data_IF_632481511046
#
_entry.id   IF_632481511046
#
_cell.length_a   1.000
_cell.length_b   1.000
_cell.length_c   1.000
_cell.angle_alpha   90.00
_cell.angle_beta   90.00
_cell.angle_gamma   90.00
#
_symmetry.space_group_name_H-M   'P 1'
#
loop_
_entity.id
_entity.type
_entity.pdbx_description
1 polymer ?
#
# COMPACT_ATOMS: atom_id res chain seq x y z
N UNK A 1 23.85 -29.21 -1.34
CA UNK A 1 25.28 -28.00 -1.09
C UNK A 1 24.68 -27.56 0.36
N UNK A 2 25.54 -28.09 1.14
CA UNK A 2 25.50 -27.45 2.36
C UNK A 2 25.37 -26.25 2.73
N UNK A 3 24.00 -25.21 3.32
CA UNK A 3 24.31 -23.93 3.75
C UNK A 3 24.30 -24.15 5.20
N UNK A 4 25.76 -22.96 5.78
CA UNK A 4 25.59 -23.01 7.36
C UNK A 4 25.11 -21.52 7.51
N UNK A 5 24.61 -20.75 6.86
CA UNK A 5 24.36 -19.58 6.74
C UNK A 5 22.66 -18.66 6.55
N UNK A 6 22.01 -18.06 6.87
CA UNK A 6 21.08 -17.47 5.65
C UNK A 6 21.19 -16.07 5.64
N UNK A 7 20.94 -15.36 4.87
CA UNK A 7 20.54 -13.77 4.97
C UNK A 7 19.31 -13.93 5.16
N UNK A 8 18.72 -12.59 6.11
CA UNK A 8 17.34 -12.33 6.45
C UNK A 8 17.09 -10.73 5.73
N UNK A 9 16.26 -10.32 5.03
CA UNK A 9 16.02 -9.15 4.93
C UNK A 9 14.61 -8.72 4.72
N UNK A 10 14.07 -7.70 5.42
CA UNK A 10 12.59 -7.45 6.01
C UNK A 10 11.88 -6.19 4.69
N UNK A 11 10.89 -6.34 4.03
CA UNK A 11 10.41 -5.88 3.04
C UNK A 11 9.01 -5.47 2.87
N UNK A 12 8.27 -4.70 1.93
CA UNK A 12 6.47 -4.67 2.01
C UNK A 12 6.22 -6.26 1.08
N UNK A 13 5.01 -6.42 1.16
CA UNK A 13 4.27 -7.53 0.59
C UNK A 13 4.76 -7.81 -1.32
N UNK A 14 5.06 -8.53 -1.39
CA UNK A 14 5.81 -9.24 -2.91
C UNK A 14 4.74 -9.20 -3.90
N UNK A 15 4.21 -9.08 -4.27
CA UNK A 15 2.74 -9.14 -4.92
C UNK A 15 3.35 -9.90 -6.17
N UNK A 16 3.26 -9.54 -7.06
CA UNK A 16 3.36 -9.95 -8.47
C UNK A 16 4.81 -9.96 -8.79
N UNK A 17 5.38 -9.44 -7.69
CA UNK A 17 6.83 -8.81 -8.22
C UNK A 17 7.83 -10.73 -8.69
N UNK A 18 8.73 -10.83 -9.53
CA UNK A 18 9.36 -12.30 -9.49
C UNK A 18 10.61 -11.94 -9.61
N UNK A 19 11.39 -10.73 -8.78
CA UNK A 19 13.08 -10.87 -9.03
C UNK A 19 13.71 -11.69 -7.35
N UNK A 20 14.99 -11.53 -7.13
CA UNK A 20 15.30 -12.56 -6.27
C UNK A 20 16.02 -11.39 -5.16
N UNK A 21 15.59 -10.10 -5.18
CA UNK A 21 15.46 -9.39 -3.86
C UNK A 21 14.44 -8.61 -3.39
N UNK A 22 14.13 -8.13 -2.44
CA UNK A 22 12.91 -7.27 -1.74
C UNK A 22 13.27 -6.09 -2.58
N UNK A 23 12.04 -6.24 -3.53
CA UNK A 23 11.62 -4.64 -4.09
C UNK A 23 11.98 -3.56 -3.64
N UNK A 24 11.42 -3.23 -2.36
CA UNK A 24 10.95 -2.31 -1.17
C UNK A 24 11.35 -2.99 0.41
N UNK A 25 12.91 -2.97 0.28
CA UNK A 25 13.32 -3.21 1.18
C UNK A 25 13.04 -2.08 2.91
N UNK A 26 13.03 -2.62 3.84
CA UNK A 26 12.63 -1.97 5.46
C UNK A 26 13.65 -2.70 6.63
N UNK A 27 13.60 -1.86 7.44
CA UNK A 27 14.60 -2.38 8.57
C UNK A 27 14.08 -3.12 9.10
N UNK A 28 14.30 -4.04 9.99
CA UNK A 28 14.15 -5.01 11.08
C UNK A 28 13.27 -4.16 11.94
N UNK A 29 14.05 -3.21 12.35
CA UNK A 29 13.09 -2.15 13.91
C UNK A 29 11.45 -1.90 12.93
N UNK A 30 11.50 -1.80 11.98
CA UNK A 30 10.29 -1.20 11.31
C UNK A 30 9.36 -2.40 10.70
N UNK A 31 9.63 -3.62 10.50
CA UNK A 31 9.17 -4.84 10.48
C UNK A 31 8.89 -5.70 11.73
N UNK A 32 9.76 -5.21 13.13
CA UNK A 32 9.64 -5.08 14.39
C UNK A 32 8.20 -5.03 15.13
N UNK A 33 7.86 -3.49 14.48
CA UNK A 33 6.65 -2.77 14.98
C UNK A 33 5.44 -3.51 13.94
N UNK A 34 5.46 -3.38 12.67
CA UNK A 34 4.77 -4.24 11.98
C UNK A 34 4.25 -5.02 12.81
N UNK A 35 5.30 -5.99 12.52
CA UNK A 35 4.62 -7.50 13.11
C UNK A 35 3.89 -7.40 15.08
N UNK A 36 4.52 -7.04 15.48
CA UNK A 36 3.66 -6.28 16.84
C UNK A 36 2.34 -5.92 16.93
N UNK A 37 1.90 -4.47 16.00
CA UNK A 37 0.99 -4.41 15.41
C UNK A 37 0.05 -5.03 14.62
N UNK A 38 0.64 -6.07 14.00
CA UNK A 38 -0.12 -7.31 13.64
C UNK A 38 -0.68 -6.72 11.51
N UNK A 39 0.63 -5.74 11.36
CA UNK A 39 0.22 -5.23 10.05
C UNK A 39 1.65 -6.08 9.30
N UNK A 40 1.14 -6.04 7.73
CA UNK A 40 1.73 -6.68 6.71
C UNK A 40 3.02 -6.50 6.75
N UNK A 41 3.90 -7.95 6.48
CA UNK A 41 5.65 -7.24 5.69
C UNK A 41 5.78 -8.34 5.94
N UNK A 42 6.99 -8.74 4.73
CA UNK A 42 7.11 -9.87 4.16
C UNK A 42 9.07 -9.98 4.94
N UNK A 43 9.45 -11.34 4.44
CA UNK A 43 10.73 -11.59 4.74
C UNK A 43 11.32 -12.80 3.80
N UNK A 44 12.45 -12.12 3.35
CA UNK A 44 13.19 -12.95 2.41
C UNK A 44 14.81 -13.64 3.22
N UNK A 45 14.32 -14.93 3.02
CA UNK A 45 15.63 -15.83 3.17
C UNK A 45 16.01 -16.39 1.81
N UNK A 46 17.49 -15.76 2.32
CA UNK A 46 18.29 -15.99 1.17
C UNK A 46 19.73 -16.87 1.21
N UNK A 47 20.82 -17.31 0.35
CA UNK A 47 21.94 -17.59 1.17
C UNK A 47 22.53 -17.75 -0.57
N UNK A 48 23.87 -17.13 -0.32
CA UNK A 48 25.08 -16.58 -1.34
C UNK A 48 23.96 -15.98 -2.36
N UNK A 49 23.54 -15.06 -2.10
CA UNK A 49 22.45 -14.14 -3.21
C UNK A 49 21.59 -14.93 -4.15
N UNK A 50 20.99 -15.84 -3.42
CA UNK A 50 19.78 -17.07 -3.93
C UNK A 50 18.79 -16.45 -2.96
N UNK A 51 17.39 -16.36 -3.18
CA UNK A 51 16.45 -16.38 -3.24
C UNK A 51 15.73 -18.02 -2.56
N UNK A 52 15.58 -18.06 -0.69
CA UNK A 52 15.25 -19.85 -1.01
C UNK A 52 13.85 -19.82 -0.26
N UNK A 53 13.30 -18.83 0.06
CA UNK A 53 11.80 -18.53 1.01
C UNK A 53 11.29 -17.08 0.92
N UNK A 54 10.03 -16.97 0.57
CA UNK A 54 9.68 -15.76 0.85
C UNK A 54 8.80 -15.72 1.87
N UNK A 55 8.30 -15.06 2.94
CA UNK A 55 7.42 -15.49 3.84
C UNK A 55 6.78 -14.29 4.01
N UNK A 56 5.64 -14.24 3.59
CA UNK A 56 4.48 -12.95 4.29
C UNK A 56 4.01 -13.40 5.20
N UNK A 57 3.44 -12.22 6.37
CA UNK A 57 2.97 -12.38 7.41
C UNK A 57 1.35 -11.20 6.85
N UNK A 58 0.56 -11.30 7.26
CA UNK A 58 -1.01 -10.76 6.78
C UNK A 58 -1.43 -10.21 8.16
N UNK A 59 -2.22 -9.43 7.95
CA UNK A 59 -3.27 -8.97 9.36
C UNK A 59 -4.20 -10.42 9.13
N UNK A 60 -4.38 -10.48 10.42
CA UNK A 60 -5.14 -11.70 11.02
C UNK A 60 -3.95 -12.95 11.11
N UNK A 61 -2.65 -12.52 11.57
CA UNK A 61 -1.92 -14.00 11.66
C UNK A 61 -1.72 -14.83 10.83
N UNK A 62 -2.09 -14.40 9.57
CA UNK A 62 -2.19 -15.51 8.26
C UNK A 62 -0.27 -15.37 8.06
N UNK A 63 0.05 -16.46 7.53
CA UNK A 63 1.59 -16.60 7.34
C UNK A 63 1.19 -17.15 5.43
N UNK A 64 1.48 -17.01 4.38
CA UNK A 64 2.36 -17.27 3.21
C UNK A 64 3.88 -17.57 2.81
N UNK A 65 3.88 -18.66 2.86
CA UNK A 65 5.68 -18.88 2.07
C UNK A 65 5.34 -19.41 1.24
N UNK A 66 6.16 -18.43 0.13
CA UNK A 66 6.82 -19.38 -1.09
C UNK A 66 8.04 -19.84 -0.94
N UNK A 67 8.55 -20.73 -1.77
CA UNK A 67 9.39 -22.10 -1.74
C UNK A 67 10.53 -21.59 -3.08
N UNK A 68 11.84 -21.24 -3.06
CA UNK A 68 12.43 -21.45 -4.33
C UNK A 68 13.05 -22.60 -4.48
N UNK A 69 13.20 -23.04 -5.51
CA UNK A 69 13.94 -24.51 -6.01
C UNK A 69 15.92 -24.12 -6.39
N UNK A 70 16.11 -24.61 -6.22
CA UNK A 70 18.26 -24.30 -6.84
C UNK A 70 17.95 -23.66 -8.02
N UNK A 71 17.01 -23.23 -8.80
CA UNK A 71 17.15 -22.61 -10.39
C UNK A 71 16.70 -21.03 -9.88
N UNK A 72 16.07 -20.67 -8.28
CA UNK A 72 15.66 -19.81 -8.15
C UNK A 72 14.17 -20.01 -8.35
N UNK A 73 13.80 -20.29 -9.19
CA UNK A 73 11.73 -20.73 -9.28
C UNK A 73 11.54 -20.96 -7.88
N UNK A 74 10.64 -19.65 -8.00
CA UNK A 74 9.36 -19.75 -6.39
C UNK A 74 8.22 -21.12 -7.73
N UNK A 75 8.79 -22.64 -6.77
CA UNK A 75 7.86 -23.77 -7.28
C UNK A 75 6.70 -23.94 -6.11
N UNK A 76 6.60 -23.56 -5.25
CA UNK A 76 5.42 -24.05 -4.01
C UNK A 76 5.22 -22.64 -2.93
N UNK A 77 3.81 -22.96 -2.84
CA UNK A 77 3.34 -22.17 -1.85
C UNK A 77 2.20 -22.64 -0.85
N UNK A 78 2.64 -22.02 0.22
CA UNK A 78 2.28 -22.35 1.55
C UNK A 78 1.42 -21.06 2.29
N UNK A 79 0.04 -21.35 2.44
CA UNK A 79 -0.66 -20.68 3.16
C UNK A 79 -0.79 -20.98 4.72
N UNK A 80 -0.87 -20.71 5.52
CA UNK A 80 -0.92 -20.75 6.62
C UNK A 80 -2.01 -20.29 7.87
N UNK A 81 -2.64 -20.74 8.59
CA UNK A 81 -3.65 -20.03 9.39
C UNK A 81 -3.24 -20.49 10.39
N UNK A 82 -4.06 -19.53 11.51
CA UNK A 82 -3.97 -19.27 13.11
C UNK A 82 -5.06 -20.65 12.82
N UNK A 83 -4.74 -21.93 14.01
CA UNK A 83 -5.42 -22.84 14.40
C UNK A 83 -5.24 -23.34 16.25
N UNK A 84 -5.92 -22.82 16.82
CA UNK A 84 -5.38 -23.19 18.44
C UNK A 84 -4.23 -22.08 18.67
N UNK A 85 -3.82 -22.04 20.26
CA UNK A 85 -2.89 -21.25 19.94
C UNK A 85 -1.85 -21.49 20.11
N UNK A 86 -0.69 -20.87 19.64
CA UNK A 86 0.62 -20.64 18.84
C UNK A 86 0.68 -21.74 17.89
N UNK A 87 0.03 -22.38 17.06
CA UNK A 87 -0.19 -23.06 15.67
C UNK A 87 -0.75 -22.24 14.64
N UNK A 88 0.07 -23.13 13.49
CA UNK A 88 -0.56 -22.66 12.09
C UNK A 88 -1.02 -23.91 11.56
N UNK A 89 -2.41 -23.76 11.13
CA UNK A 89 -2.85 -24.91 9.79
C UNK A 89 -2.26 -24.97 8.57
N UNK A 90 -1.04 -25.47 7.64
CA UNK A 90 -0.97 -25.38 6.37
C UNK A 90 -2.26 -26.04 5.72
N UNK A 91 -3.08 -24.49 5.62
CA UNK A 91 -4.83 -25.16 5.03
C UNK A 91 -4.22 -25.08 3.71
N UNK A 92 -3.44 -24.81 2.94
CA UNK A 92 -3.30 -24.84 1.13
C UNK A 92 -1.83 -24.59 0.94
N UNK A 93 -1.99 -25.55 -0.09
CA UNK A 93 -0.11 -25.95 -0.39
C UNK A 93 -0.10 -25.78 -1.95
N UNK A 94 0.23 -25.02 -2.63
CA UNK A 94 0.28 -25.28 -3.70
C UNK A 94 1.87 -24.98 -4.49
N UNK A 95 1.63 -26.35 -5.61
CA UNK A 95 2.75 -27.03 -6.43
C UNK A 95 2.51 -26.45 -7.85
N UNK A 96 3.91 -25.80 -8.39
CA UNK A 96 3.96 -26.03 -9.52
C UNK A 96 4.95 -26.58 -10.06
N UNK A 97 4.57 -26.89 -11.60
CA UNK A 97 5.93 -27.28 -12.36
C UNK A 97 5.59 -26.98 -13.83
N UNK A 98 6.97 -26.17 -14.16
CA UNK A 98 7.36 -25.19 -15.06
C UNK A 98 8.19 -25.86 -16.15
N UNK A 99 7.66 -25.94 -17.56
CA UNK A 99 8.36 -26.62 -18.93
C UNK A 99 9.78 -26.08 -18.66
N UNK A 100 9.97 -24.85 -19.07
CA UNK A 100 10.96 -24.16 -19.06
C UNK A 100 10.85 -22.60 -18.65
N UNK A 101 12.32 -21.72 -18.72
CA UNK A 101 12.18 -20.53 -17.73
C UNK A 101 11.57 -19.52 -18.64
N UNK A 102 10.92 -19.36 -19.78
CA UNK A 102 10.23 -18.85 -20.62
C UNK A 102 8.87 -18.51 -19.90
N UNK A 103 8.70 -19.57 -19.46
CA UNK A 103 7.18 -20.34 -18.89
C UNK A 103 6.91 -19.90 -17.42
N UNK A 104 8.12 -20.05 -16.99
CA UNK A 104 8.61 -19.20 -15.51
C UNK A 104 7.92 -18.07 -15.35
N UNK A 105 8.80 -17.78 -16.15
CA UNK A 105 8.66 -15.36 -15.90
C UNK A 105 7.06 -15.05 -16.18
N UNK A 106 6.59 -16.04 -17.47
CA UNK A 106 5.36 -15.51 -17.82
C UNK A 106 3.78 -16.06 -16.43
N UNK A 107 4.54 -17.04 -15.51
CA UNK A 107 3.71 -17.58 -14.91
C UNK A 107 2.73 -18.59 -15.24
N UNK A 108 3.39 -19.61 -16.26
CA UNK A 108 2.62 -20.84 -17.27
C UNK A 108 3.40 -22.03 -16.58
N UNK A 109 2.54 -22.52 -16.02
CA UNK A 109 2.84 -23.94 -15.58
C UNK A 109 2.47 -24.95 -16.54
N UNK A 110 3.17 -25.77 -16.26
CA UNK A 110 2.59 -27.43 -16.55
C UNK A 110 1.64 -28.28 -16.15
N UNK A 111 2.19 -28.43 -14.71
CA UNK A 111 1.19 -28.90 -13.67
C UNK A 111 1.02 -28.01 -12.75
N UNK A 112 -0.23 -27.96 -11.92
CA UNK A 112 -0.10 -27.16 -10.76
C UNK A 112 -1.00 -28.02 -9.63
N UNK A 113 -0.15 -28.56 -8.69
CA UNK A 113 -0.96 -29.73 -7.61
C UNK A 113 -1.38 -28.62 -6.37
N UNK A 114 -2.61 -28.63 -5.86
CA UNK A 114 -3.12 -28.37 -4.83
C UNK A 114 -3.52 -29.27 -3.83
N UNK A 115 -3.02 -28.98 -2.50
CA UNK A 115 -3.23 -30.13 -1.20
C UNK A 115 -4.40 -28.64 -0.29
N UNK A 116 -5.27 -28.92 0.00
CA UNK A 116 -6.22 -28.20 0.99
C UNK A 116 -6.55 -28.82 2.09
N UNK A 117 -6.02 -28.43 3.39
CA UNK A 117 -6.13 -29.76 4.16
C UNK A 117 -7.52 -28.65 5.29
N UNK A 118 -8.56 -28.84 5.94
CA UNK A 118 -9.56 -28.54 6.53
C UNK A 118 -9.24 -28.72 8.00
N UNK A 119 -9.79 -28.23 8.46
CA UNK A 119 -9.80 -27.77 10.15
C UNK A 119 -9.57 -29.14 10.96
N UNK A 120 -10.71 -30.17 10.09
CA UNK A 120 -11.50 -31.19 10.69
C UNK A 120 -10.11 -32.52 10.29
N UNK A 121 -8.99 -32.42 9.28
CA UNK A 121 -8.18 -33.05 8.59
C UNK A 121 -8.67 -33.79 7.39
N UNK A 122 -9.49 -33.53 6.83
CA UNK A 122 -9.91 -33.78 5.56
C UNK A 122 -9.17 -33.00 4.36
N UNK A 123 -8.86 -34.13 3.56
CA UNK A 123 -7.40 -33.92 2.68
C UNK A 123 -8.27 -33.63 1.18
N UNK A 124 -8.05 -32.86 0.74
CA UNK A 124 -8.42 -32.47 -0.88
C UNK A 124 -7.09 -32.35 -1.83
N UNK A 125 -6.85 -33.03 -2.83
CA UNK A 125 -5.96 -32.96 -3.44
C UNK A 125 -6.35 -32.98 -5.28
N UNK A 126 -5.65 -31.56 -6.06
CA UNK A 126 -6.48 -31.97 -7.22
C UNK A 126 -4.92 -31.18 -8.06
N UNK A 127 -4.63 -31.46 -9.22
CA UNK A 127 -4.09 -31.71 -10.32
C UNK A 127 -4.87 -31.23 -11.32
N UNK A 128 -4.16 -30.01 -11.87
CA UNK A 128 -4.09 -29.07 -12.90
C UNK A 128 -3.09 -29.54 -13.83
N UNK A 129 -3.46 -29.83 -14.96
CA UNK A 129 -2.85 -29.60 -16.12
C UNK A 129 -2.97 -28.36 -17.27
N UNK A 130 -1.64 -27.99 -17.90
CA UNK A 130 -1.91 -26.81 -18.55
C UNK A 130 -2.49 -27.33 -20.10
N UNK A 131 -3.30 -26.59 -20.30
CA UNK A 131 -3.72 -27.00 -21.49
C UNK A 131 -2.80 -27.01 -22.85
N UNK A 132 -2.97 -28.06 -23.91
CA UNK A 132 -2.17 -27.78 -25.34
C UNK A 132 -1.48 -27.19 -25.80
N UNK A 133 -0.15 -26.61 -25.55
CA UNK A 133 0.35 -25.83 -26.01
C UNK A 133 0.41 -25.65 -27.74
N UNK A 134 -0.40 -25.18 -28.51
CA UNK A 134 -0.04 -25.22 -30.28
C UNK A 134 -0.47 -24.01 -30.46
N UNK A 135 0.69 -23.41 -32.06
CA UNK A 135 0.71 -22.36 -32.51
C UNK A 135 -0.49 -22.70 -33.86
N UNK A 136 -0.12 -21.04 -34.05
CA UNK A 136 -1.09 -20.84 -35.71
C UNK A 136 -2.44 -20.74 -35.90
N UNK A 137 -3.06 -19.68 -36.18
CA UNK A 137 -4.52 -18.99 -36.60
C UNK A 137 -4.88 -19.79 -37.58
N UNK A 138 -5.22 -21.53 -37.85
CA UNK A 138 -6.53 -21.52 -38.60
C UNK A 138 -7.63 -22.54 -38.20
N UNK A 139 -8.63 -22.22 -38.25
CA UNK A 139 -9.98 -23.75 -38.28
C UNK A 139 -10.48 -23.14 -37.10
N UNK A 140 -11.69 -22.94 -36.70
CA UNK A 140 -12.63 -22.87 -36.08
C UNK A 140 -13.56 -24.16 -35.63
N UNK A 141 -13.70 -24.42 -34.31
CA UNK A 141 -15.55 -24.65 -33.63
C UNK A 141 -14.69 -25.41 -32.50
N UNK A 142 -16.09 -24.85 -31.33
CA UNK A 142 -16.32 -25.22 -29.90
C UNK A 142 -15.26 -26.33 -29.39
N UNK A 143 -15.12 -25.57 -28.06
CA UNK A 143 -14.85 -26.15 -26.76
C UNK A 143 -13.84 -25.71 -25.97
N UNK A 144 -14.14 -25.22 -24.92
CA UNK A 144 -13.15 -24.32 -24.21
C UNK A 144 -11.98 -24.83 -23.34
N UNK A 145 -11.02 -24.78 -24.12
CA UNK A 145 -9.70 -24.74 -23.60
C UNK A 145 -9.06 -24.30 -22.92
N UNK A 146 -9.51 -25.07 -21.46
CA UNK A 146 -9.07 -24.28 -20.18
C UNK A 146 -8.17 -25.80 -19.39
N UNK A 147 -7.68 -25.73 -18.45
CA UNK A 147 -6.70 -26.73 -18.01
C UNK A 147 -7.57 -27.63 -17.55
N UNK A 148 -6.88 -28.56 -18.08
CA UNK A 148 -8.03 -30.44 -17.74
C UNK A 148 -7.86 -30.58 -15.89
N UNK A 149 -8.50 -31.23 -14.92
CA UNK A 149 -8.29 -31.60 -13.85
C UNK A 149 -8.55 -33.23 -13.97
N UNK A 150 -7.97 -33.80 -13.47
CA UNK A 150 -7.49 -34.77 -12.88
C UNK A 150 -8.99 -35.31 -11.37
N UNK A 151 -10.14 -36.57 -11.77
CA UNK A 151 -10.79 -36.25 -9.99
C UNK A 151 -9.88 -36.00 -8.69
N UNK A 152 -10.53 -35.27 -8.06
CA UNK A 152 -9.91 -34.95 -6.69
C UNK A 152 -10.16 -36.37 -6.00
N UNK A 153 -8.57 -36.12 -5.10
CA UNK A 153 -8.45 -37.44 -4.25
C UNK A 153 -8.83 -36.49 -2.91
N UNK A 154 -9.95 -37.46 -2.15
CA UNK A 154 -9.98 -37.07 -0.68
C UNK A 154 -9.81 -38.02 0.39
N UNK A 155 -9.28 -38.06 1.32
CA UNK A 155 -8.81 -38.78 2.69
C UNK A 155 -8.87 -37.84 3.89
N UNK A 156 -8.06 -39.03 4.95
CA UNK A 156 -8.34 -38.16 6.08
C UNK A 156 -7.11 -38.89 6.45
N UNK A 157 -6.32 -37.73 7.03
CA UNK A 157 -4.66 -37.84 7.90
C UNK A 157 -5.06 -36.81 9.34
N UNK A 158 -4.50 -37.13 10.19
CA UNK A 158 -4.38 -36.37 11.53
C UNK A 158 -3.99 -34.69 10.97
N UNK A 159 -4.51 -34.12 11.73
CA UNK A 159 -4.47 -32.62 11.17
C UNK A 159 -2.98 -32.14 11.72
N UNK A 160 -2.52 -32.57 12.51
CA UNK A 160 -1.44 -32.56 13.69
C UNK A 160 -0.31 -32.67 12.76
N UNK A 161 -0.43 -33.53 11.27
CA UNK A 161 0.85 -33.57 10.53
C UNK A 161 1.08 -32.28 9.41
N UNK A 162 0.09 -31.16 9.44
CA UNK A 162 0.29 -30.45 8.92
C UNK A 162 0.12 -28.61 9.66
N UNK A 163 0.59 -28.98 11.01
CA UNK A 163 0.51 -28.20 12.12
C UNK A 163 2.42 -27.56 12.26
N UNK A 164 2.17 -26.48 12.06
CA UNK A 164 3.62 -25.79 12.62
C UNK A 164 4.06 -24.84 13.75
N UNK A 165 4.81 -24.74 15.00
CA UNK A 165 4.66 -23.02 15.70
C UNK A 165 4.05 -22.03 14.16
N UNK A 166 3.45 -20.65 15.46
CA UNK A 166 3.81 -19.76 14.75
C UNK A 166 4.77 -19.09 15.10
N UNK A 167 5.97 -18.97 14.20
CA UNK A 167 7.08 -17.99 14.42
C UNK A 167 6.88 -16.32 15.19
N UNK A 168 8.32 -16.52 16.06
CA UNK A 168 8.09 -15.41 16.74
C UNK A 168 9.17 -14.21 16.05
N UNK A 169 9.01 -12.68 16.39
CA UNK A 169 9.89 -12.23 15.11
C UNK A 169 11.33 -12.63 15.48
N UNK A 170 11.70 -12.55 14.32
CA UNK A 170 13.32 -13.19 14.51
C UNK A 170 13.80 -14.73 14.35
N UNK A 171 12.61 -15.34 14.47
CA UNK A 171 12.30 -17.00 14.76
C UNK A 171 12.39 -17.42 13.36
N UNK A 172 13.64 -17.48 12.25
CA UNK A 172 12.87 -17.87 10.74
C UNK A 172 13.24 -18.98 10.37
N UNK A 173 14.46 -19.31 11.26
CA UNK A 173 14.69 -20.78 11.19
C UNK A 173 13.73 -21.93 11.27
N UNK A 174 12.50 -21.82 11.78
CA UNK A 174 11.60 -22.61 11.67
C UNK A 174 10.91 -22.96 10.54
N UNK A 175 11.29 -22.27 9.25
CA UNK A 175 11.22 -22.60 7.79
C UNK A 175 12.26 -23.50 6.76
N UNK A 176 13.51 -23.66 8.07
CA UNK A 176 14.62 -24.90 7.36
C UNK A 176 13.94 -25.94 7.19
N UNK A 177 12.78 -27.05 7.87
CA UNK A 177 12.44 -27.91 7.41
C UNK A 177 11.94 -28.19 5.85
N UNK A 178 11.37 -26.56 6.01
CA UNK A 178 10.14 -26.62 4.08
C UNK A 178 11.16 -26.58 3.38
N UNK A 179 12.57 -25.59 3.44
CA UNK A 179 13.74 -25.31 2.16
C UNK A 179 14.80 -26.59 2.18
N UNK A 180 14.72 -27.44 3.16
CA UNK A 180 15.34 -28.86 3.04
C UNK A 180 14.58 -29.85 2.31
N UNK A 181 13.22 -29.57 2.24
CA UNK A 181 11.97 -30.41 1.10
C UNK A 181 12.58 -30.06 -0.23
N UNK A 182 12.86 -28.69 -0.49
CA UNK A 182 13.18 -28.45 -1.59
C UNK A 182 14.32 -27.92 -2.28
N UNK A 183 15.34 -29.15 -1.32
CA UNK A 183 16.81 -29.78 -2.17
C UNK A 183 18.23 -28.75 -0.72
N UNK A 184 17.54 -27.80 -0.29
CA UNK A 184 18.17 -27.09 0.23
C UNK A 184 18.99 -27.54 1.48
N UNK A 185 20.29 -28.47 1.73
CA UNK A 185 20.94 -28.86 2.21
C UNK A 185 21.46 -27.85 3.79
N UNK A 186 20.92 -28.09 4.59
CA UNK A 186 21.85 -26.60 6.00
C UNK A 186 22.52 -27.69 6.90
N UNK A 187 23.66 -27.27 7.09
CA UNK A 187 24.54 -27.60 8.62
C UNK A 187 23.47 -27.90 10.05
N UNK A 188 23.84 -28.26 10.84
CA UNK A 188 23.08 -28.59 12.08
C UNK A 188 22.64 -27.28 12.80
N UNK A 189 24.36 -26.56 12.30
CA UNK A 189 23.33 -25.19 12.98
C UNK A 189 23.80 -23.85 12.31
N UNK A 190 22.91 -23.76 11.96
CA UNK A 190 22.68 -22.43 10.68
C UNK A 190 22.50 -20.74 11.15
N UNK A 191 23.58 -19.62 10.70
CA UNK A 191 23.63 -18.56 11.33
C UNK A 191 22.47 -18.05 10.40
N UNK A 192 22.11 -17.20 11.22
CA UNK A 192 21.16 -16.02 10.25
C UNK A 192 21.55 -14.44 10.58
N UNK A 193 21.91 -14.23 9.29
CA UNK A 193 22.63 -12.76 9.10
C UNK A 193 21.52 -11.80 9.15
N UNK A 194 21.16 -10.66 9.63
CA UNK A 194 20.15 -9.45 9.28
C UNK A 194 21.24 -8.71 8.18
N UNK A 195 20.71 -8.73 6.95
CA UNK A 195 20.58 -7.65 5.97
C UNK A 195 19.70 -6.89 5.80
N UNK A 196 19.10 -5.89 6.91
CA UNK A 196 18.72 -4.91 7.43
C UNK A 196 19.23 -3.70 6.53
N UNK A 197 17.99 -3.10 5.75
CA UNK A 197 18.90 -1.52 5.45
C UNK A 197 18.32 -0.41 7.01
N UNK A 198 19.23 0.72 6.52
CA UNK A 198 19.04 1.48 7.79
C UNK A 198 17.51 2.33 7.51
N UNK A 199 17.35 2.74 9.07
CA UNK A 199 16.01 2.79 9.17
C UNK A 199 15.40 4.71 8.37
N UNK A 200 16.39 4.97 8.04
CA UNK A 200 16.47 6.31 7.22
C UNK A 200 16.23 6.98 7.72
N UNK A 201 15.50 8.48 7.60
CA UNK A 201 15.21 9.24 8.16
C UNK A 201 13.87 9.48 8.73
N UNK A 202 13.01 8.58 8.73
CA UNK A 202 11.60 8.16 9.07
C UNK A 202 10.26 8.56 8.19
N UNK A 203 9.79 8.83 8.51
CA UNK A 203 8.36 9.38 7.98
C UNK A 203 8.53 10.38 6.82
N UNK A 204 7.93 11.05 6.27
CA UNK A 204 7.67 12.05 5.41
C UNK A 204 7.37 13.16 6.47
N UNK A 205 7.82 14.58 6.57
CA UNK A 205 8.17 15.58 7.05
C UNK A 205 7.13 16.19 6.29
N UNK A 206 7.01 17.18 7.37
CA UNK A 206 6.27 18.42 6.48
C UNK A 206 7.76 19.99 6.67
N UNK A 207 8.21 19.36 5.11
CA UNK A 207 9.18 20.93 4.51
C UNK A 207 8.67 21.25 3.49
N UNK A 208 8.72 22.91 3.89
CA UNK A 208 8.51 23.84 2.75
C UNK A 208 7.09 23.61 2.80
N UNK A 209 5.91 23.03 3.83
CA UNK A 209 5.06 22.94 3.57
C UNK A 209 4.26 25.39 3.61
N UNK A 210 4.86 25.92 4.36
CA UNK A 210 4.98 27.13 4.17
C UNK A 210 5.16 28.00 2.78
N UNK A 211 6.24 28.02 2.06
CA UNK A 211 7.11 27.89 0.87
C UNK A 211 6.05 27.50 -0.18
N UNK A 212 5.00 26.45 -0.22
CA UNK A 212 3.91 26.06 -1.33
C UNK A 212 2.75 27.79 -1.39
N UNK A 213 2.80 28.61 -0.48
CA UNK A 213 1.76 29.41 0.11
C UNK A 213 2.32 30.93 -0.58
N UNK A 214 3.91 31.15 -0.46
CA UNK A 214 4.18 32.15 -0.74
C UNK A 214 4.52 31.97 -2.35
N UNK A 215 4.00 33.51 -3.09
CA UNK A 215 4.14 33.96 -4.41
C UNK A 215 6.21 33.81 -4.71
N UNK A 216 6.07 33.18 -5.59
CA UNK A 216 7.48 33.23 -6.22
C UNK A 216 8.10 32.42 -6.89
N UNK A 217 9.38 32.62 -7.32
CA UNK A 217 9.88 31.16 -8.56
C UNK A 217 10.12 30.26 -7.45
N UNK A 218 10.27 28.70 -7.98
CA UNK A 218 10.57 27.39 -7.02
C UNK A 218 10.97 26.36 -8.24
N UNK A 219 11.68 25.42 -7.64
CA UNK A 219 12.29 24.09 -8.92
C UNK A 219 11.24 23.31 -8.48
N UNK A 220 11.11 22.52 -9.52
CA UNK A 220 10.07 20.90 -9.78
C UNK A 220 11.14 20.21 -10.33
N UNK A 221 10.45 19.20 -10.21
CA UNK A 221 11.07 17.78 -11.11
C UNK A 221 10.63 18.00 -12.52
N UNK A 222 9.97 19.10 -13.01
CA UNK A 222 9.65 19.52 -14.62
C UNK A 222 10.54 20.84 -14.95
N UNK A 223 11.09 21.51 -13.78
CA UNK A 223 12.22 22.58 -13.83
C UNK A 223 11.79 23.46 -13.48
N UNK A 224 11.98 25.05 -13.70
CA UNK A 224 11.20 25.83 -13.02
C UNK A 224 9.57 26.21 -12.76
N UNK A 225 9.31 26.80 -12.07
CA UNK A 225 8.03 27.06 -11.88
C UNK A 225 7.64 28.30 -11.08
N UNK A 226 6.45 28.59 -10.66
CA UNK A 226 6.17 30.08 -10.78
C UNK A 226 4.75 29.30 -9.31
N UNK A 227 4.88 29.90 -7.91
CA UNK A 227 3.62 29.50 -7.47
C UNK A 227 2.98 30.77 -7.25
N UNK A 228 1.85 30.73 -7.23
CA UNK A 228 0.42 31.58 -7.46
C UNK A 228 -0.15 30.52 -6.71
N UNK A 229 -0.30 31.75 -5.47
CA UNK A 229 -1.91 31.23 -4.61
C UNK A 229 -2.77 32.23 -5.22
N UNK A 230 -4.16 31.36 -4.80
CA UNK A 230 -5.60 31.73 -5.53
C UNK A 230 -6.41 31.35 -4.37
N UNK A 231 -7.70 32.34 -4.33
CA UNK A 231 -8.51 32.53 -2.86
C UNK A 231 -9.70 30.94 -4.10
N UNK A 232 -10.66 30.08 -3.04
CA UNK A 232 -11.12 29.62 -3.35
C UNK A 232 -12.34 28.83 -3.02
N UNK A 233 -12.75 30.32 -2.05
CA UNK A 233 -14.30 30.38 -1.60
C UNK A 233 -13.59 30.13 0.03
N UNK A 234 -14.77 30.18 0.42
CA UNK A 234 -15.27 29.99 2.31
C UNK A 234 -15.89 28.53 2.47
N UNK A 235 -15.25 27.62 3.43
CA UNK A 235 -15.64 26.46 3.67
C UNK A 235 -16.54 26.61 4.94
N UNK A 236 -17.86 26.21 5.34
CA UNK A 236 -18.57 26.25 6.22
C UNK A 236 -18.36 25.01 6.88
N UNK A 237 -17.99 25.12 8.46
CA UNK A 237 -17.89 23.71 9.11
C UNK A 237 -19.10 23.62 10.14
N UNK A 238 -20.12 23.06 10.47
CA UNK A 238 -21.04 23.09 11.18
C UNK A 238 -21.21 22.09 12.73
N UNK A 239 -20.06 20.82 12.12
CA UNK A 239 -20.16 19.56 13.11
C UNK A 239 -18.64 20.18 13.89
N UNK A 240 -17.95 20.96 13.70
CA UNK A 240 -16.37 21.02 13.92
C UNK A 240 -15.53 20.09 13.73
N UNK A 241 -15.89 19.23 12.65
CA UNK A 241 -15.09 18.50 11.95
C UNK A 241 -14.99 18.61 10.49
N UNK A 242 -13.47 19.19 10.36
CA UNK A 242 -13.13 18.80 8.54
C UNK A 242 -12.56 17.70 8.27
N UNK A 243 -13.34 17.52 7.33
CA UNK A 243 -13.11 16.06 6.44
C UNK A 243 -12.60 16.16 5.25
N UNK A 244 -11.19 15.42 4.99
CA UNK A 244 -10.38 15.40 3.77
C UNK A 244 -10.52 14.79 2.58
N UNK A 245 -11.02 14.32 1.91
CA UNK A 245 -11.44 13.08 0.96
C UNK A 245 -11.35 13.76 -0.65
N UNK A 246 -10.70 12.06 -1.32
CA UNK A 246 -12.15 12.30 -2.53
C UNK A 246 -13.05 12.51 -2.52
N UNK A 247 -14.04 13.22 -3.04
CA UNK A 247 -15.48 13.74 -3.11
C UNK A 247 -16.04 12.52 -3.93
N UNK A 248 -15.61 11.67 -4.77
CA UNK A 248 -16.02 10.40 -5.59
C UNK A 248 -15.83 9.68 -4.59
N UNK A 249 -15.06 9.21 -3.57
CA UNK A 249 -14.68 7.71 -2.46
C UNK A 249 -15.15 8.63 -1.10
N UNK A 250 -16.25 8.47 -0.82
CA UNK A 250 -16.51 9.60 0.58
C UNK A 250 -16.28 8.02 1.73
N UNK A 251 -15.58 7.15 1.79
CA UNK A 251 -14.83 5.76 2.46
C UNK A 251 -14.28 6.59 3.66
N UNK A 252 -14.04 6.15 4.74
CA UNK A 252 -12.56 6.11 5.68
C UNK A 252 -12.01 7.74 5.94
N UNK A 253 -12.92 8.21 6.21
CA UNK A 253 -12.62 9.53 6.18
C UNK A 253 -11.91 10.43 6.72
N UNK A 254 -10.92 10.81 6.39
CA UNK A 254 -9.86 11.60 7.81
C UNK A 254 -10.35 12.93 8.01
N UNK A 255 -10.58 13.25 9.08
CA UNK A 255 -11.33 14.20 10.15
C UNK A 255 -9.84 14.71 10.77
N UNK A 256 -10.17 16.31 11.09
CA UNK A 256 -9.78 17.32 12.12
C UNK A 256 -10.63 17.85 12.86
N UNK A 257 -10.59 17.77 13.97
CA UNK A 257 -11.04 19.09 14.84
C UNK A 257 -11.05 20.27 14.66
N UNK A 258 -12.01 21.44 14.48
CA UNK A 258 -11.79 22.40 13.89
C UNK A 258 -12.66 23.03 14.65
N UNK A 259 -12.92 24.74 14.52
CA UNK A 259 -13.94 25.33 14.82
C UNK A 259 -15.05 25.63 13.95
N UNK A 260 -15.86 25.94 14.80
CA UNK A 260 -17.11 26.42 13.92
C UNK A 260 -17.18 27.57 13.10
N UNK A 261 -18.02 27.68 11.93
CA UNK A 261 -17.60 29.14 11.10
C UNK A 261 -17.14 28.44 9.94
N UNK A 262 -17.35 29.94 9.01
CA UNK A 262 -16.67 29.99 7.36
C UNK A 262 -15.48 30.02 7.51
N UNK A 263 -14.55 29.90 6.44
CA UNK A 263 -13.64 29.86 7.11
C UNK A 263 -12.79 29.96 5.71
N UNK A 264 -11.42 30.79 5.18
CA UNK A 264 -11.02 31.03 3.98
C UNK A 264 -10.32 29.48 3.05
N UNK A 265 -10.55 29.18 1.64
CA UNK A 265 -9.33 28.00 1.51
C UNK A 265 -8.92 28.66 0.15
N UNK A 266 -7.77 28.27 0.08
CA UNK A 266 -6.49 29.09 -0.43
C UNK A 266 -6.19 27.42 -1.64
N UNK A 267 -5.77 27.70 -2.96
CA UNK A 267 -4.92 26.39 -3.75
C UNK A 267 -3.72 27.17 -4.20
N UNK A 268 -2.66 26.60 -3.79
CA UNK A 268 -1.63 26.70 -4.43
C UNK A 268 -1.06 26.59 -5.36
N UNK A 269 -1.38 27.30 -6.55
CA UNK A 269 -1.14 27.06 -7.92
C UNK A 269 0.65 27.16 -8.74
N UNK A 270 0.84 25.72 -9.22
CA UNK A 270 2.03 25.80 -9.80
C UNK A 270 1.64 25.85 -11.37
N UNK A 271 2.87 27.28 -11.68
CA UNK A 271 2.42 27.54 -13.28
C UNK A 271 4.07 27.20 -13.77
N UNK A 272 4.03 26.34 -14.67
CA UNK A 272 4.83 25.62 -15.59
C UNK A 272 5.34 25.84 -17.23
N UNK A 273 5.72 26.04 -17.51
CA UNK A 273 5.66 26.04 -19.31
C UNK A 273 5.12 25.01 -19.91
N UNK A 274 4.11 24.52 -19.45
CA UNK A 274 3.23 23.19 -19.61
C UNK A 274 1.71 23.17 -19.48
N UNK A 275 1.56 23.80 -17.77
CA UNK A 275 0.46 24.56 -17.52
C UNK A 275 0.43 24.88 -16.39
N UNK A 276 -0.40 24.41 -15.99
CA UNK A 276 -0.59 25.14 -14.87
C UNK A 276 -1.44 23.51 -13.47
N UNK A 277 -0.85 23.30 -13.00
CA UNK A 277 -1.53 22.31 -11.87
C UNK A 277 -1.51 22.71 -10.19
N UNK A 278 -2.65 22.28 -9.35
CA UNK A 278 -2.63 22.58 -8.06
C UNK A 278 -1.78 21.62 -7.33
N UNK A 279 -0.75 22.89 -6.48
CA UNK A 279 0.11 21.82 -5.92
C UNK A 279 0.04 21.61 -4.21
N UNK A 280 -0.72 22.40 -3.69
CA UNK A 280 -1.29 22.30 -2.48
C UNK A 280 -2.65 23.21 -2.55
N UNK A 281 -3.69 22.84 -0.94
CA UNK A 281 -5.18 23.15 -0.98
C UNK A 281 -5.01 23.48 0.66
N UNK A 282 -5.04 24.77 1.00
CA UNK A 282 -4.90 25.35 2.61
C UNK A 282 -6.72 25.57 2.93
N UNK A 283 -7.20 24.91 3.77
CA UNK A 283 -7.96 26.02 4.94
C UNK A 283 -7.31 26.08 5.61
N UNK A 284 -7.81 27.73 6.00
CA UNK A 284 -7.17 28.81 7.14
C UNK A 284 -8.10 29.11 8.27
N UNK A 285 -8.02 28.31 9.75
CA UNK A 285 -9.13 28.71 10.77
C UNK A 285 -9.04 30.09 11.69
N UNK A 286 -7.14 30.30 11.71
CA UNK A 286 -6.67 31.51 12.27
C UNK A 286 -5.77 32.01 12.11
N UNK A 287 -5.57 33.37 11.64
CA UNK A 287 -4.26 33.88 11.06
C UNK A 287 -3.43 34.17 11.64
N UNK A 288 -2.86 33.20 12.58
CA UNK A 288 -1.57 32.87 13.38
C UNK A 288 -0.77 31.94 12.41
N UNK A 289 0.41 31.82 12.32
CA UNK A 289 1.48 31.12 11.28
C UNK A 289 1.58 29.26 11.98
N UNK A 290 1.41 28.61 11.69
CA UNK A 290 1.91 27.24 12.83
C UNK A 290 3.13 27.23 13.05
N UNK A 291 3.60 26.77 14.55
CA UNK A 291 4.65 26.87 16.07
C UNK A 291 4.93 25.51 14.81
N UNK A 292 3.89 24.90 14.89
CA UNK A 292 4.19 23.02 14.23
C UNK A 292 3.52 22.19 13.19
N UNK A 293 3.78 21.19 12.28
CA UNK A 293 3.44 20.68 11.46
C UNK A 293 2.73 19.22 12.17
N UNK A 294 1.77 18.50 11.71
CA UNK A 294 1.27 17.10 12.40
C UNK A 294 1.35 16.41 10.97
N UNK A 295 1.04 15.74 10.64
CA UNK A 295 0.34 14.49 10.14
C UNK A 295 -0.79 14.06 9.85
N UNK A 296 -1.73 14.93 9.66
CA UNK A 296 -3.41 14.38 9.76
C UNK A 296 -3.24 12.99 9.67
N UNK A 297 -3.40 12.16 10.83
CA UNK A 297 -3.73 10.95 10.93
C UNK A 297 -5.17 10.42 10.87
N UNK A 298 -5.40 9.30 10.59
CA UNK A 298 -7.14 8.35 11.09
C UNK A 298 -6.54 7.65 12.44
N UNK A 299 -7.61 7.38 13.15
CA UNK A 299 -8.05 6.49 14.85
C UNK A 299 -6.93 5.46 14.71
N UNK A 300 -6.56 4.87 13.54
CA UNK A 300 -6.38 3.17 13.20
C UNK A 300 -4.80 3.71 12.30
N UNK A 301 -4.11 4.69 12.33
CA UNK A 301 -2.84 4.89 11.84
C UNK A 301 -1.97 5.34 12.53
N UNK A 302 -0.78 4.69 12.56
CA UNK A 302 0.54 4.87 13.46
C UNK A 302 1.40 5.43 12.39
N UNK A 303 2.10 5.77 13.25
CA UNK A 303 3.53 7.16 12.46
C UNK A 303 4.97 5.98 12.69
N UNK A 304 4.90 5.06 13.68
CA UNK A 304 5.58 4.45 13.54
C UNK A 304 5.74 3.22 13.14
N UNK A 305 4.93 2.88 12.08
CA UNK A 305 4.62 1.82 11.33
C UNK A 305 5.00 2.15 9.66
N UNK A 306 5.79 3.53 9.68
CA UNK A 306 6.13 3.84 8.48
C UNK A 306 7.43 4.09 8.43
N UNK A 307 8.15 3.69 7.27
CA UNK A 307 9.59 4.15 6.59
C UNK A 307 9.82 5.17 6.12
N UNK A 308 10.62 5.47 5.56
CA UNK A 308 11.63 6.46 5.11
C UNK A 308 10.48 6.83 3.92
N UNK A 309 10.42 8.15 3.97
CA UNK A 309 9.50 9.26 3.32
C UNK A 309 8.20 8.79 3.23
N UNK A 310 7.49 7.49 3.91
CA UNK A 310 6.04 7.06 3.50
C UNK A 310 5.34 8.09 4.67
N UNK A 311 4.08 8.04 4.32
CA UNK A 311 3.37 8.41 4.88
C UNK A 311 1.70 8.25 4.84
N UNK A 312 0.63 8.62 5.51
CA UNK A 312 -0.25 8.45 5.90
C UNK A 312 -1.14 9.61 4.97
N UNK A 313 -1.92 9.52 3.81
CA UNK A 313 -2.79 10.44 2.95
C UNK A 313 -4.19 10.53 3.12
N UNK A 314 -4.86 11.10 1.76
CA UNK A 314 -6.14 10.74 1.27
C UNK A 314 -5.72 10.40 -0.06
N UNK A 315 -6.36 9.27 -0.30
CA UNK A 315 -6.20 8.54 -1.66
C UNK A 315 -7.18 9.05 -3.01
N UNK A 316 -6.96 9.76 -3.87
CA UNK A 316 -7.46 10.16 -4.82
C UNK A 316 -7.48 8.72 -5.74
N UNK A 317 -8.35 9.09 -6.73
CA UNK A 317 -9.02 8.10 -7.65
C UNK A 317 -10.10 8.69 -9.02
N UNK A 318 -10.47 10.30 -8.73
CA UNK A 318 -11.12 10.77 -9.84
C UNK A 318 -10.52 12.43 -9.82
N UNK A 319 -9.20 12.13 -9.34
CA UNK A 319 -8.13 13.40 -10.23
C UNK A 319 -8.65 14.28 -9.08
N UNK A 320 -9.33 14.31 -8.18
CA UNK A 320 -9.37 15.56 -7.20
C UNK A 320 -9.84 15.33 -6.04
N UNK A 321 -9.56 16.51 -5.16
CA UNK A 321 -9.71 16.55 -3.90
C UNK A 321 -10.63 17.24 -3.22
N UNK A 322 -11.44 17.54 -1.80
CA UNK A 322 -12.18 18.22 -1.08
C UNK A 322 -11.95 18.56 0.22
N UNK A 323 -11.69 19.57 0.65
CA UNK A 323 -12.34 19.73 1.92
C UNK A 323 -14.20 20.10 1.98
N UNK A 324 -14.60 19.55 3.39
CA UNK A 324 -16.03 19.52 3.42
C UNK A 324 -16.10 19.33 4.70
N UNK A 325 -17.07 19.65 5.72
CA UNK A 325 -17.96 18.96 6.97
C UNK A 325 -17.61 17.39 6.64
N UNK A 326 -17.71 17.11 8.30
CA UNK A 326 -17.71 15.43 8.27
C UNK A 326 -19.00 15.05 8.49
N UNK A 327 -19.96 15.64 8.01
CA UNK A 327 -21.33 15.17 8.25
C UNK A 327 -22.10 15.79 6.82
N UNK A 328 -21.36 16.18 5.85
CA UNK A 328 -21.69 16.65 4.13
C UNK A 328 -21.80 14.99 3.14
N UNK A 329 -22.41 14.81 2.94
CA UNK A 329 -23.30 13.90 1.85
C UNK A 329 -23.02 14.08 0.21
N UNK A 330 -22.48 13.93 -0.37
CA UNK A 330 -22.39 14.35 -2.13
C UNK A 330 -23.15 13.37 -2.87
N UNK A 331 -24.41 13.36 -3.87
CA UNK A 331 -24.81 12.42 -4.64
C UNK A 331 -24.30 12.14 -5.93
N UNK A 332 -24.24 11.05 -6.18
CA UNK A 332 -23.79 10.43 -7.60
C UNK A 332 -23.81 11.89 -8.95
N UNK A 333 -24.59 12.19 -8.91
CA UNK A 333 -25.32 13.32 -9.78
C UNK A 333 -25.08 14.28 -9.64
N UNK A 334 -24.61 14.89 -8.36
CA UNK A 334 -23.80 16.33 -8.12
C UNK A 334 -22.01 16.16 -8.26
N UNK A 335 -22.09 14.80 -8.19
CA UNK A 335 -20.67 14.91 -8.55
C UNK A 335 -19.68 14.60 -9.91
N UNK A 336 -20.91 14.30 -10.68
CA UNK A 336 -20.96 14.50 -12.29
C UNK A 336 -20.96 15.72 -12.40
N UNK A 337 -22.27 16.38 -12.43
CA UNK A 337 -22.66 17.35 -12.99
C UNK A 337 -21.96 18.67 -12.13
N UNK A 338 -21.50 18.83 -11.22
CA UNK A 338 -21.74 19.94 -10.25
C UNK A 338 -19.90 19.75 -9.53
N UNK A 339 -19.46 18.81 -9.95
CA UNK A 339 -17.82 18.32 -9.38
C UNK A 339 -16.84 18.37 -10.70
N UNK A 340 -17.02 17.34 -11.25
CA UNK A 340 -16.37 16.64 -12.31
C UNK A 340 -16.07 17.22 -13.59
N UNK A 341 -17.54 17.72 -13.75
CA UNK A 341 -17.35 18.44 -15.19
C UNK A 341 -17.18 19.56 -15.53
N UNK A 342 -17.29 20.31 -14.20
CA UNK A 342 -16.74 21.61 -14.01
C UNK A 342 -15.05 21.37 -14.15
N UNK A 343 -14.55 20.38 -13.45
CA UNK A 343 -13.13 20.40 -12.89
C UNK A 343 -12.17 19.96 -14.33
N UNK A 344 -12.93 19.12 -15.01
CA UNK A 344 -12.54 18.59 -16.09
C UNK A 344 -12.03 19.64 -17.56
N UNK A 345 -12.50 20.95 -17.06
CA UNK A 345 -12.36 22.00 -17.97
C UNK A 345 -10.67 22.90 -17.45
N UNK A 346 -10.35 23.35 -18.78
CA UNK A 346 -9.29 24.22 -17.85
C UNK A 346 -9.63 25.76 -17.55
N UNK A 347 -10.32 26.21 -17.39
CA UNK A 347 -10.88 26.92 -16.78
C UNK A 347 -11.01 27.08 -15.24
N UNK A 348 -10.90 26.22 -14.37
CA UNK A 348 -11.48 25.81 -13.24
C UNK A 348 -10.23 25.13 -12.28
N UNK A 349 -9.94 25.62 -11.37
CA UNK A 349 -8.81 24.52 -10.62
C UNK A 349 -9.88 24.43 -9.45
N UNK A 350 -10.55 25.14 -8.68
CA UNK A 350 -11.68 24.64 -7.68
C UNK A 350 -13.39 24.98 -8.07
N UNK A 351 -14.32 23.95 -7.46
CA UNK A 351 -15.49 24.48 -7.65
C UNK A 351 -16.54 24.43 -5.81
N UNK A 352 -17.28 25.20 -5.56
CA UNK A 352 -18.07 25.32 -4.49
C UNK A 352 -19.21 24.24 -4.86
N UNK A 353 -19.53 22.82 -4.35
CA UNK A 353 -20.35 22.47 -4.30
C UNK A 353 -21.29 23.59 -2.90
N UNK A 354 -22.95 24.26 -3.47
CA UNK A 354 -23.22 24.83 -2.38
C UNK A 354 -23.89 23.95 -1.48
N UNK A 355 -24.18 23.92 0.05
CA UNK A 355 -24.82 23.49 0.43
C UNK A 355 -26.43 24.04 0.72
N UNK A 356 -27.72 23.57 1.03
CA UNK A 356 -28.61 23.92 1.63
C UNK A 356 -28.49 23.71 2.87
N UNK A 357 -28.80 25.08 3.63
CA UNK A 357 -29.23 25.36 5.28
C UNK A 357 -30.16 24.23 5.62
N UNK A 358 -29.71 23.10 6.61
CA UNK A 358 -28.65 23.01 7.77
C UNK A 358 -27.51 22.23 7.31
N UNK A 359 -27.39 22.04 5.75
CA UNK A 359 -26.24 21.53 5.04
C UNK A 359 -24.86 22.36 4.88
N UNK A 360 -23.78 21.54 5.24
CA UNK A 360 -22.29 22.80 5.09
C UNK A 360 -22.50 22.56 3.48
N UNK A 361 -21.55 23.29 2.84
CA UNK A 361 -21.18 23.83 1.34
C UNK A 361 -19.70 22.55 1.39
N UNK A 362 -18.98 21.89 0.16
CA UNK A 362 -18.09 21.61 -0.23
C UNK A 362 -17.05 22.77 -1.11
N UNK A 363 -16.02 22.53 -0.80
CA UNK A 363 -15.13 22.83 -1.99
C UNK A 363 -14.11 21.96 -2.62
N UNK A 364 -14.52 21.61 -3.50
CA UNK A 364 -13.63 20.54 -4.33
C UNK A 364 -12.65 21.24 -5.45
N UNK A 365 -10.84 20.64 -5.41
CA UNK A 365 -10.23 20.96 -6.40
C UNK A 365 -9.79 20.09 -6.97
N UNK A 366 -9.22 20.12 -8.10
CA UNK A 366 -8.09 19.55 -8.96
C UNK A 366 -6.65 18.79 -8.37
N UNK A 367 -6.77 17.45 -7.98
CA UNK A 367 -5.41 16.86 -7.02
C UNK A 367 -3.61 16.99 -7.65
N UNK A 368 -3.27 18.06 -7.92
CA UNK A 368 -2.00 17.94 -8.77
C UNK A 368 -1.80 16.87 -10.27
N UNK A 369 -1.27 15.68 -9.77
CA UNK A 369 -1.06 15.35 -11.16
C UNK A 369 -2.15 14.50 -11.10
N UNK A 370 -3.23 14.17 -10.57
CA UNK A 370 -4.65 13.12 -10.46
C UNK A 370 -4.36 12.26 -9.42
N UNK A 371 -4.49 10.33 -9.54
CA UNK A 371 -4.37 10.19 -9.01
C UNK A 371 -3.54 9.22 -8.43
N UNK A 372 -3.47 8.80 -7.00
CA UNK A 372 -2.45 8.54 -6.15
C UNK A 372 -2.84 8.74 -4.42
N UNK A 373 -1.94 9.02 -3.62
CA UNK A 373 -2.03 9.34 -2.07
C UNK A 373 -1.48 10.50 -2.07
N UNK A 374 -1.89 11.18 -0.86
CA UNK A 374 -1.26 12.84 -0.63
C UNK A 374 -1.22 13.29 0.71
N UNK A 375 -0.35 13.52 1.57
CA UNK A 375 -0.40 13.87 2.86
C UNK A 375 -1.14 14.61 3.36
N UNK A 376 -1.54 14.84 4.20
CA UNK A 376 -2.63 15.85 4.64
C UNK A 376 -1.74 16.48 5.92
N UNK A 377 -1.47 17.86 6.59
CA UNK A 377 -0.79 18.57 7.46
C UNK A 377 -2.01 18.59 7.74
N UNK A 378 -1.55 18.95 9.57
CA UNK A 378 -2.12 19.64 10.48
C UNK A 378 -1.04 21.06 10.96
N UNK A 379 -1.56 22.03 10.53
CA UNK A 379 -0.71 23.13 11.24
C UNK A 379 -1.33 23.80 12.53
N UNK A 380 -0.35 23.85 13.87
CA UNK A 380 -1.09 24.03 15.05
C UNK A 380 0.05 25.47 15.74
N UNK A 381 -0.90 26.14 16.22
CA UNK A 381 -0.34 27.37 17.14
C UNK A 381 1.06 26.71 18.27
N UNK A 382 1.36 27.84 18.86
CA UNK A 382 2.02 26.74 20.38
C UNK A 382 1.35 26.39 21.12
N UNK A 383 -0.22 27.42 21.64
CA UNK A 383 -0.62 26.86 22.42
C UNK A 383 -1.49 25.45 22.10
N UNK A 384 -1.40 24.77 20.56
CA UNK A 384 -2.15 23.98 20.42
C UNK A 384 -3.42 23.65 19.63
N UNK A 385 -3.74 24.76 19.24
CA UNK A 385 -5.11 25.15 18.33
C UNK A 385 -4.26 24.68 16.90
N UNK A 386 -5.65 24.36 15.64
CA UNK A 386 -5.19 24.16 14.91
C UNK A 386 -5.75 25.50 13.91
N UNK A 387 -4.47 26.17 13.46
CA UNK A 387 -4.61 27.38 12.67
C UNK A 387 -4.71 27.08 11.12
N UNK A 388 -4.02 25.57 10.51
CA UNK A 388 -4.56 25.42 9.32
C UNK A 388 -4.65 24.13 8.89
N UNK A 389 -5.13 23.35 7.86
CA UNK A 389 -4.56 22.43 7.09
C UNK A 389 -4.91 22.46 6.19
N UNK A 390 -3.43 21.87 5.37
CA UNK A 390 -2.95 21.82 4.29
C UNK A 390 -3.19 20.01 3.46
N UNK A 391 -3.41 20.34 1.98
CA UNK A 391 -3.31 18.85 1.32
C UNK A 391 -2.22 19.26 0.51
N UNK A 392 -0.68 18.53 0.36
CA UNK A 392 0.19 18.51 -0.50
C UNK A 392 0.07 17.80 -1.22
N UNK A 393 0.12 18.02 -2.31
CA UNK A 393 0.31 17.36 -3.86
C UNK A 393 1.67 16.57 -4.45
N UNK A 394 3.05 17.13 -3.17
CA UNK A 394 4.21 16.37 -3.97
C UNK A 394 4.40 17.22 -4.70
N UNK A 395 4.33 18.09 -5.46
CA UNK A 395 5.11 18.96 -6.80
C UNK A 395 6.21 19.87 -6.75
N UNK A 396 6.22 19.87 -5.51
CA UNK A 396 7.90 21.07 -5.68
C UNK A 396 8.82 20.22 -5.19
N UNK A 397 10.10 20.40 -5.62
CA UNK A 397 11.19 19.63 -4.75
C UNK A 397 11.40 20.32 -3.62
N UNK A 398 11.33 19.31 -2.16
CA UNK A 398 11.79 19.57 -1.02
C UNK A 398 13.70 20.17 -0.86
N UNK A 399 13.22 21.48 -0.48
CA UNK A 399 14.31 22.18 -0.14
C UNK A 399 15.39 21.28 0.61
N UNK A 400 15.93 20.41 0.22
CA UNK A 400 16.85 19.60 1.42
C UNK A 400 17.87 18.15 0.60
N UNK A 401 17.72 17.87 -0.75
CA UNK A 401 17.94 16.51 -0.98
C UNK A 401 19.03 16.88 -2.29
N UNK A 402 20.63 17.34 -1.46
CA UNK A 402 21.91 17.25 -2.72
C UNK A 402 21.57 15.14 -2.43
#
# INVERSE_FOLDING_TARGET
>A
MIFDSLDVSYGEMWGSYRGMTHRSPMSRGLAARKHAAGKDYAVLLSAREQPLALVEYWPGRMWRVYLFDDRSWCVQMIDLKPHGTGMLLAQQNTRWQFPNDQAHLYGKWDVQETTTVSADGQIEVKSEFAGPRGGSPESSHDGASGPSSVPERRFATPVEDFLCPAPEFGDWQLFAPLLTQQGHEFATTVVLNDRSVDEGSGPLRATGIEQLFNPGVCDTREGPAVVEPIDAGMLRITSGQLAVSDPGWISNLRTVGVPLGDFPVTLSLLRTKHGADVAAARVTFLEVPPHKWEMTLRPDEDLELLGEGQFYGVGVDTGTAAFMDATRTVTEDQLDDEIFIPLDSDSHFSVELPGTEPEPNLIAFRAGQGDGAYPVWTGRTEDGQVSCVVVDFQLQCAAGTE
#
